data_IF_342216485673
#
_entry.id   IF_342216485673
#
_cell.length_a   1.000
_cell.length_b   1.000
_cell.length_c   1.000
_cell.angle_alpha   90.00
_cell.angle_beta   90.00
_cell.angle_gamma   90.00
#
_symmetry.space_group_name_H-M   'P 1'
#
loop_
_entity.id
_entity.type
_entity.pdbx_description
1 polymer ?
#
# COMPACT_ATOMS: atom_id res chain seq x y z
N UNK A 1 45.06 -5.13 39.57
CA UNK A 1 43.07 -5.28 39.25
C UNK A 1 43.40 -6.22 38.60
N UNK A 2 42.77 -7.33 38.34
CA UNK A 2 42.97 -8.52 37.49
C UNK A 2 42.28 -8.82 36.39
N UNK A 3 43.09 -9.10 35.37
CA UNK A 3 42.20 -9.56 33.94
C UNK A 3 41.25 -9.99 34.10
N UNK A 4 40.57 -10.62 34.73
CA UNK A 4 39.20 -11.46 34.91
C UNK A 4 38.41 -10.68 35.38
N UNK A 5 38.67 -9.10 35.90
CA UNK A 5 37.28 -8.12 36.64
C UNK A 5 37.30 -7.49 35.40
N UNK A 6 38.07 -7.61 34.10
CA UNK A 6 37.63 -6.42 33.07
C UNK A 6 37.24 -7.30 31.85
N UNK A 7 37.71 -8.58 31.85
CA UNK A 7 37.00 -9.36 30.66
C UNK A 7 35.19 -9.82 30.87
N UNK A 8 35.04 -9.90 32.42
CA UNK A 8 33.84 -9.90 32.72
C UNK A 8 32.98 -8.65 32.71
N UNK A 9 33.55 -7.48 32.62
CA UNK A 9 32.91 -6.32 32.63
C UNK A 9 32.20 -5.77 31.28
N UNK A 10 33.64 -5.99 30.45
CA UNK A 10 33.35 -5.91 28.94
C UNK A 10 32.49 -7.09 28.30
N UNK A 11 32.62 -8.61 28.89
CA UNK A 11 31.02 -9.73 28.18
C UNK A 11 30.14 -9.16 28.58
N UNK A 12 29.94 -8.66 30.22
CA UNK A 12 28.53 -8.10 30.40
C UNK A 12 28.45 -6.56 30.14
N UNK A 13 28.98 -5.80 29.63
CA UNK A 13 28.29 -4.63 28.31
C UNK A 13 28.34 -5.41 27.21
N UNK A 14 28.69 -6.39 26.30
CA UNK A 14 28.48 -6.67 25.13
C UNK A 14 27.49 -7.53 24.94
N UNK A 15 27.01 -8.25 26.30
CA UNK A 15 25.73 -9.02 26.23
C UNK A 15 24.46 -8.07 26.64
N UNK A 16 24.78 -6.93 27.54
CA UNK A 16 23.89 -5.78 27.81
C UNK A 16 23.87 -4.69 26.50
N UNK A 17 24.71 -4.56 25.75
CA UNK A 17 24.29 -4.12 24.21
C UNK A 17 23.80 -4.72 23.78
N UNK A 18 24.12 -5.97 23.41
CA UNK A 18 23.57 -7.06 22.85
C UNK A 18 22.20 -7.64 22.64
N UNK A 19 21.64 -7.18 24.20
CA UNK A 19 20.44 -7.71 24.37
C UNK A 19 19.28 -6.18 24.01
N UNK A 20 19.99 -5.66 24.97
CA UNK A 20 19.41 -3.47 24.15
C UNK A 20 19.40 -3.43 22.48
N UNK A 21 20.31 -3.88 21.79
CA UNK A 21 20.08 -3.53 20.29
C UNK A 21 19.02 -4.71 19.73
N UNK A 22 19.26 -6.05 20.52
CA UNK A 22 17.75 -6.57 19.97
C UNK A 22 16.68 -6.41 20.53
N UNK A 23 16.58 -5.84 21.44
CA UNK A 23 15.11 -5.37 22.13
C UNK A 23 14.66 -3.82 21.59
N UNK A 24 15.47 -2.88 20.29
CA UNK A 24 15.40 -1.66 19.84
C UNK A 24 15.10 -2.60 18.40
N UNK A 25 15.79 -3.54 18.12
CA UNK A 25 15.30 -4.16 16.88
C UNK A 25 14.26 -4.77 16.58
N UNK A 26 13.71 -5.64 17.89
CA UNK A 26 12.52 -6.21 18.14
C UNK A 26 11.43 -4.69 17.94
N UNK A 27 11.33 -3.88 19.06
CA UNK A 27 10.49 -2.57 18.66
C UNK A 27 10.77 -2.15 17.70
N UNK A 28 11.28 -2.05 17.17
CA UNK A 28 11.48 -1.18 15.54
C UNK A 28 10.67 -2.14 14.24
N UNK A 29 11.20 -3.25 14.65
CA UNK A 29 10.34 -4.28 13.44
C UNK A 29 8.70 -4.33 13.93
N UNK A 30 8.25 -4.16 15.56
CA UNK A 30 7.13 -4.51 15.69
C UNK A 30 6.47 -3.00 15.16
N UNK A 31 6.66 -1.69 15.62
CA UNK A 31 6.52 -0.68 14.83
C UNK A 31 6.21 -0.89 13.31
N UNK A 32 7.28 -1.23 12.56
CA UNK A 32 7.43 -1.10 11.58
C UNK A 32 6.38 -2.08 10.43
N UNK A 33 5.99 -3.42 11.45
CA UNK A 33 5.45 -4.45 10.95
C UNK A 33 3.94 -4.48 11.77
N UNK A 34 3.53 -3.77 11.94
CA UNK A 34 2.06 -3.67 13.10
C UNK A 34 1.80 -2.24 12.91
N UNK A 35 1.00 -1.59 11.75
CA UNK A 35 0.45 -0.05 11.50
C UNK A 35 -0.93 -0.42 12.37
N UNK A 36 -1.18 0.91 13.42
CA UNK A 36 -2.17 0.85 13.89
C UNK A 36 -2.71 2.42 14.17
N UNK A 37 -4.15 2.34 13.83
CA UNK A 37 -4.30 3.64 14.49
C UNK A 37 -3.50 4.67 14.88
N UNK A 38 -2.88 4.15 16.24
CA UNK A 38 -2.29 4.78 17.23
C UNK A 38 -0.77 5.06 16.40
N UNK A 39 -0.41 4.38 16.06
CA UNK A 39 1.05 4.35 15.12
C UNK A 39 0.96 3.73 13.91
N UNK A 40 0.60 4.76 12.89
CA UNK A 40 0.41 4.99 11.54
C UNK A 40 1.64 4.81 10.92
N UNK A 41 1.68 4.33 9.51
CA UNK A 41 2.92 3.68 9.05
C UNK A 41 3.72 5.58 8.90
N UNK A 42 4.66 5.40 8.47
CA UNK A 42 5.95 6.84 8.69
C UNK A 42 5.32 7.33 6.96
N UNK A 43 5.00 8.30 7.32
CA UNK A 43 4.30 9.29 5.72
C UNK A 43 4.93 10.62 5.81
N UNK A 44 4.66 11.67 4.76
CA UNK A 44 4.67 12.46 5.04
C UNK A 44 4.76 13.97 6.03
N UNK A 45 5.62 14.69 5.82
CA UNK A 45 5.50 15.80 6.78
C UNK A 45 3.97 16.28 6.79
N UNK A 46 3.69 16.58 8.09
CA UNK A 46 2.17 17.44 8.05
C UNK A 46 2.49 18.70 7.79
N UNK A 47 1.73 18.80 6.89
CA UNK A 47 0.90 20.20 6.72
C UNK A 47 0.13 20.93 7.75
N UNK A 48 0.70 22.64 7.24
CA UNK A 48 -0.50 23.11 7.91
C UNK A 48 -1.68 23.46 7.06
N UNK A 49 -2.44 23.72 7.82
CA UNK A 49 -3.69 24.59 6.48
C UNK A 49 -3.52 26.04 7.04
N UNK A 50 -3.84 27.22 5.81
CA UNK A 50 -3.39 28.26 6.51
C UNK A 50 -4.92 29.00 6.54
N UNK A 51 -5.82 28.38 5.42
CA UNK A 51 -7.22 28.90 4.93
C UNK A 51 -7.90 27.92 4.64
N UNK A 52 -9.40 27.41 4.61
CA UNK A 52 -9.47 27.25 3.23
C UNK A 52 -11.24 27.28 3.12
N UNK A 53 -11.30 27.95 1.76
CA UNK A 53 -12.85 27.72 1.91
C UNK A 53 -13.80 26.41 0.78
N UNK A 54 -14.93 26.80 0.54
CA UNK A 54 -15.83 25.57 -0.47
C UNK A 54 -14.76 25.09 -1.49
N UNK A 55 -14.02 25.57 -1.70
CA UNK A 55 -13.38 24.83 -3.80
C UNK A 55 -11.99 24.88 -3.45
N UNK A 56 -11.05 25.76 -2.22
CA UNK A 56 -9.80 25.51 -2.38
C UNK A 56 -9.45 26.04 -1.02
N UNK A 57 -8.42 25.36 -0.87
CA UNK A 57 -7.27 25.23 0.61
C UNK A 57 -5.76 25.64 0.22
N UNK A 58 -6.02 26.47 1.61
CA UNK A 58 -4.17 26.64 0.97
C UNK A 58 -3.62 26.18 2.37
N UNK A 59 -2.23 25.62 1.70
CA UNK A 59 -0.97 24.41 2.94
C UNK A 59 0.18 25.38 2.92
N UNK A 60 0.62 24.86 3.91
CA UNK A 60 2.57 24.85 4.10
C UNK A 60 2.84 24.85 2.73
N UNK A 61 4.08 25.19 1.78
CA UNK A 61 4.68 25.33 0.87
C UNK A 61 5.21 24.31 1.24
N UNK A 62 5.30 22.99 1.13
CA UNK A 62 6.35 21.82 0.52
C UNK A 62 6.53 21.00 -0.59
N UNK A 63 7.54 19.95 -0.97
CA UNK A 63 7.34 19.60 -1.89
C UNK A 63 6.12 18.38 -2.28
N UNK A 64 5.74 17.98 -0.87
CA UNK A 64 4.38 17.32 -0.40
C UNK A 64 3.17 17.77 -0.94
N UNK A 65 3.21 19.27 -0.67
CA UNK A 65 1.91 19.82 -1.06
C UNK A 65 1.86 20.28 -2.42
N UNK A 66 2.95 20.33 -2.92
CA UNK A 66 3.00 20.47 -4.46
C UNK A 66 3.20 19.49 -5.39
N UNK A 67 2.57 18.24 -4.71
CA UNK A 67 2.85 16.89 -5.65
C UNK A 67 1.13 17.10 -6.63
N UNK A 68 1.11 16.91 -7.78
CA UNK A 68 -0.12 17.07 -8.84
C UNK A 68 -0.74 16.15 -8.65
N UNK A 69 -2.02 16.16 -9.02
CA UNK A 69 -3.65 15.44 -8.69
C UNK A 69 -4.12 15.50 -7.60
N UNK A 70 -4.79 14.44 -7.31
CA UNK A 70 -6.00 14.15 -6.22
C UNK A 70 -5.34 13.36 -5.16
N UNK A 71 -5.64 13.73 -3.82
CA UNK A 71 -5.11 13.26 -2.52
C UNK A 71 -6.05 13.10 -0.96
N UNK A 72 -6.83 11.89 -0.40
CA UNK A 72 -6.85 12.37 0.74
C UNK A 72 -6.19 13.60 1.85
N UNK A 73 -7.17 14.17 2.63
CA UNK A 73 -6.38 15.05 3.52
C UNK A 73 -6.39 14.76 5.20
N UNK A 74 -5.91 14.05 5.69
CA UNK A 74 -6.35 13.57 6.75
C UNK A 74 -5.71 13.70 8.25
N UNK A 75 -6.15 14.21 9.33
CA UNK A 75 -6.03 14.85 10.49
C UNK A 75 -6.64 15.67 11.34
N UNK A 76 -6.39 15.95 12.68
CA UNK A 76 -6.92 17.08 13.96
C UNK A 76 -8.38 16.35 13.87
N UNK A 77 -9.05 14.94 13.66
CA UNK A 77 -10.30 14.91 13.29
C UNK A 77 -10.86 15.22 11.92
N UNK A 78 -10.59 15.49 11.00
CA UNK A 78 -10.57 16.30 10.03
C UNK A 78 -10.20 14.95 8.74
N UNK A 79 -10.83 14.57 7.72
CA UNK A 79 -10.67 14.11 6.52
C UNK A 79 -11.34 14.94 5.25
N UNK A 80 -10.83 15.04 3.94
CA UNK A 80 -11.07 16.18 3.36
C UNK A 80 -10.65 15.54 2.07
N UNK A 81 -10.78 16.12 0.76
CA UNK A 81 -10.19 15.55 -0.84
C UNK A 81 -9.65 16.43 -1.29
N UNK A 82 -8.41 16.50 -2.03
CA UNK A 82 -7.50 18.05 -2.53
C UNK A 82 -7.39 17.35 -3.94
N UNK A 83 -7.54 18.08 -5.13
CA UNK A 83 -7.61 18.00 -5.85
C UNK A 83 -6.06 18.90 -6.19
N UNK A 84 -5.74 19.16 -7.48
CA UNK A 84 -4.47 19.97 -8.07
C UNK A 84 -4.26 21.19 -7.27
N UNK A 85 -2.57 21.47 -7.88
CA UNK A 85 -2.24 22.84 -7.56
C UNK A 85 -2.85 23.68 -8.44
N UNK A 86 -3.63 25.18 -7.98
CA UNK A 86 -3.96 25.84 -8.47
C UNK A 86 -2.73 26.45 -8.85
N UNK A 87 -2.63 27.11 -10.17
CA UNK A 87 -1.65 27.96 -10.59
C UNK A 87 -2.44 29.23 -10.63
N UNK A 88 -1.79 30.39 -10.49
CA UNK A 88 -2.20 31.77 -10.69
C UNK A 88 -2.48 32.52 -10.16
N UNK A 89 -2.96 32.07 -9.00
CA UNK A 89 -3.82 32.41 -7.42
C UNK A 89 -2.72 32.89 -6.29
N UNK A 90 -3.22 34.37 -6.17
CA UNK A 90 -2.15 35.19 -5.24
C UNK A 90 -2.14 34.24 -4.07
N UNK A 91 -1.08 33.97 -3.97
CA UNK A 91 -0.40 34.00 -1.97
C UNK A 91 0.68 33.77 -2.01
N UNK A 92 1.34 33.64 -0.14
CA UNK A 92 2.38 33.75 0.72
C UNK A 92 3.16 32.90 -0.13
N UNK A 93 4.50 33.18 0.13
CA UNK A 93 5.84 32.84 -0.73
C UNK A 93 5.80 31.30 -0.27
N UNK A 94 5.32 30.84 1.21
CA UNK A 94 5.78 29.80 1.95
C UNK A 94 4.40 28.85 2.01
N UNK A 95 3.42 29.66 0.79
CA UNK A 95 2.10 28.73 0.86
C UNK A 95 1.87 28.06 -0.79
N UNK A 96 0.86 27.42 -0.78
CA UNK A 96 0.44 26.67 -2.11
C UNK A 96 -1.02 26.53 -1.94
N UNK A 97 -1.91 26.77 -2.85
CA UNK A 97 -3.57 26.42 -3.05
C UNK A 97 -3.33 25.64 -3.59
N UNK A 98 -4.50 24.55 -3.80
CA UNK A 98 -5.09 23.71 -3.88
C UNK A 98 -6.41 23.58 -4.44
N UNK A 99 -7.13 22.95 -5.07
CA UNK A 99 -8.63 22.55 -5.15
C UNK A 99 -9.17 22.17 -4.08
N UNK A 100 -9.98 22.03 -3.07
CA UNK A 100 -10.77 21.55 -1.98
C UNK A 100 -12.07 21.10 -2.68
N UNK A 101 -11.88 19.31 -2.83
CA UNK A 101 -12.99 18.45 -3.71
C UNK A 101 -13.89 18.31 -2.78
N UNK A 102 -13.76 17.65 -1.46
CA UNK A 102 -15.09 17.89 -0.35
C UNK A 102 -13.94 17.74 1.21
N UNK A 103 -15.23 18.41 1.75
CA UNK A 103 -14.45 18.00 3.15
C UNK A 103 -15.79 16.94 3.59
N UNK A 104 -14.98 15.44 4.21
CA UNK A 104 -16.25 14.32 4.18
C UNK A 104 -16.88 14.27 5.51
N UNK A 105 -15.32 14.54 6.55
CA UNK A 105 -15.98 15.19 8.22
C UNK A 105 -14.75 15.57 8.74
N UNK A 106 -15.23 16.74 9.86
CA UNK A 106 -14.63 17.37 10.42
C UNK A 106 -14.14 19.11 9.58
N UNK A 107 -13.91 19.78 10.33
CA UNK A 107 -14.14 21.47 10.08
C UNK A 107 -12.22 21.20 9.59
N UNK A 108 -12.19 21.98 8.26
CA UNK A 108 -10.51 22.56 7.72
C UNK A 108 -10.16 23.66 8.91
N UNK A 109 -9.60 24.09 9.81
CA UNK A 109 -9.52 24.81 10.59
C UNK A 109 -7.85 25.45 10.16
N UNK A 110 -7.52 26.68 9.96
CA UNK A 110 -6.49 27.60 10.30
C UNK A 110 -5.19 27.07 11.09
N UNK A 111 -4.37 26.39 11.27
CA UNK A 111 -3.31 26.18 12.33
C UNK A 111 -3.12 24.46 12.15
N UNK A 112 -4.46 23.59 11.50
CA UNK A 112 -4.62 22.16 11.44
C UNK A 112 -3.65 21.65 11.02
N UNK A 113 -2.82 20.51 11.55
CA UNK A 113 -1.60 19.70 11.35
C UNK A 113 -2.64 18.62 10.76
N UNK A 114 -2.12 18.17 8.79
CA UNK A 114 -2.91 17.56 7.96
C UNK A 114 -1.72 17.05 7.54
N UNK A 115 -1.92 15.31 6.81
CA UNK A 115 -1.31 14.26 5.96
C UNK A 115 -2.18 13.83 4.69
N UNK A 116 -1.51 14.35 3.46
CA UNK A 116 -1.89 13.64 2.51
C UNK A 116 -1.76 12.33 2.65
N UNK A 117 -2.41 11.70 1.72
CA UNK A 117 -3.00 10.24 2.09
C UNK A 117 -3.65 9.66 0.25
N UNK A 118 -2.79 8.56 0.30
CA UNK A 118 -3.12 8.18 -1.38
C UNK A 118 -4.77 7.69 -0.88
N UNK A 119 -5.03 7.13 0.05
CA UNK A 119 -6.49 6.43 0.18
C UNK A 119 -7.72 8.02 0.05
N UNK A 120 -8.34 7.97 -0.76
CA UNK A 120 -9.03 9.39 -1.10
C UNK A 120 -10.17 9.40 -0.64
N UNK A 121 -10.98 7.86 -0.76
CA UNK A 121 -12.17 7.90 0.34
C UNK A 121 -12.12 7.02 1.47
N UNK A 122 -13.17 7.56 1.85
CA UNK A 122 -13.01 6.82 3.80
C UNK A 122 -14.53 6.42 3.50
N UNK A 123 -14.94 5.31 4.17
CA UNK A 123 -16.44 4.75 4.53
C UNK A 123 -16.51 2.93 3.76
N UNK A 124 -17.79 3.19 3.25
CA UNK A 124 -18.03 2.34 2.10
C UNK A 124 -18.43 2.63 0.97
N UNK A 125 -18.40 1.63 -0.20
CA UNK A 125 -18.65 2.25 -1.97
C UNK A 125 -19.89 2.79 -2.03
N UNK A 126 -20.99 2.92 -1.41
CA UNK A 126 -22.26 3.02 -1.06
C UNK A 126 -22.17 4.51 -0.88
N UNK A 127 -21.78 4.92 0.23
CA UNK A 127 -21.61 6.05 0.73
C UNK A 127 -20.71 7.51 0.18
N UNK A 128 -19.47 6.79 -0.02
CA UNK A 128 -18.37 7.85 -0.69
C UNK A 128 -18.54 7.97 -2.21
N UNK A 129 -19.58 6.92 -2.70
CA UNK A 129 -19.28 7.10 -4.37
C UNK A 129 -20.87 6.98 -5.10
N UNK A 130 -21.41 6.74 -4.42
CA UNK A 130 -22.58 6.07 -4.75
C UNK A 130 -22.93 4.73 -5.48
N UNK A 131 -21.83 4.13 -5.28
CA UNK A 131 -21.96 2.27 -5.83
C UNK A 131 -22.82 1.78 -4.91
N UNK A 132 -23.45 0.90 -5.34
CA UNK A 132 -24.12 -0.36 -4.96
C UNK A 132 -22.54 -1.27 -5.16
N UNK A 133 -22.86 -1.98 -3.37
CA UNK A 133 -21.67 -2.67 -2.81
C UNK A 133 -22.79 -3.78 -1.98
N UNK A 134 -22.29 -5.13 -2.26
CA UNK A 134 -22.66 -6.08 -1.07
C UNK A 134 -21.63 -6.30 0.31
N UNK A 135 -21.72 -6.27 1.20
CA UNK A 135 -20.67 -7.13 2.26
C UNK A 135 -20.90 -8.36 2.18
N UNK A 136 -19.97 -8.87 1.72
CA UNK A 136 -19.75 -10.41 1.95
C UNK A 136 -18.68 -11.09 2.45
N UNK A 137 -18.62 -11.98 3.08
CA UNK A 137 -17.84 -12.66 4.19
C UNK A 137 -16.79 -13.98 3.52
N UNK A 138 -15.53 -13.74 2.81
CA UNK A 138 -14.63 -14.79 2.42
C UNK A 138 -14.27 -15.91 3.29
N UNK A 139 -14.11 -17.24 2.96
CA UNK A 139 -13.81 -18.01 4.14
C UNK A 139 -12.38 -18.11 3.51
N UNK A 140 -11.27 -17.43 4.77
CA UNK A 140 -10.32 -17.57 4.78
C UNK A 140 -9.76 -18.50 5.93
N UNK A 141 -8.10 -18.75 5.62
CA UNK A 141 -7.54 -19.64 6.70
C UNK A 141 -7.46 -19.63 8.22
N UNK A 142 -7.95 -18.10 8.10
CA UNK A 142 -7.63 -17.90 9.84
C UNK A 142 -9.36 -17.70 10.11
N UNK A 143 -10.08 -17.78 9.10
CA UNK A 143 -11.55 -17.42 9.59
C UNK A 143 -12.52 -16.32 8.33
N UNK A 144 -13.89 -15.54 8.35
CA UNK A 144 -14.13 -14.95 7.57
C UNK A 144 -13.18 -13.75 7.29
N UNK A 145 -13.11 -13.37 5.68
CA UNK A 145 -12.85 -12.44 5.35
C UNK A 145 -13.46 -11.14 5.06
N UNK A 146 -14.01 -9.93 5.19
CA UNK A 146 -14.83 -8.97 4.89
C UNK A 146 -14.34 -8.53 3.71
N UNK A 147 -14.85 -8.02 2.61
CA UNK A 147 -14.99 -7.71 1.17
C UNK A 147 -15.91 -7.41 0.95
N UNK A 148 -15.83 -6.20 0.37
CA UNK A 148 -17.21 -5.49 -0.92
C UNK A 148 -16.93 -5.93 -2.62
N UNK A 149 -18.25 -6.73 -2.78
CA UNK A 149 -18.60 -7.10 -4.06
C UNK A 149 -19.23 -5.97 -4.45
N UNK A 150 -18.92 -5.21 -5.84
CA UNK A 150 -19.53 -4.72 -6.45
C UNK A 150 -20.08 -5.12 -7.51
N UNK A 151 -21.48 -5.68 -8.02
CA UNK A 151 -21.66 -6.02 -9.50
C UNK A 151 -21.12 -5.47 -10.43
N UNK A 152 -21.25 -6.53 -11.37
CA UNK A 152 -21.07 -6.24 -12.94
C UNK A 152 -21.71 -7.36 -13.51
N UNK A 153 -21.30 -7.21 -15.40
CA UNK A 153 -22.17 -7.88 -16.35
C UNK A 153 -20.59 -8.83 -16.91
N UNK A 154 -19.57 -8.79 -16.53
CA UNK A 154 -18.34 -9.70 -17.07
C UNK A 154 -18.23 -10.66 -16.20
N UNK A 155 -17.58 -11.96 -16.99
CA UNK A 155 -17.26 -13.22 -16.41
C UNK A 155 -15.93 -12.95 -15.70
N UNK A 156 -15.11 -11.74 -16.40
CA UNK A 156 -13.87 -11.67 -15.96
C UNK A 156 -14.50 -10.70 -14.65
N UNK A 157 -13.54 -11.02 -13.52
CA UNK A 157 -13.58 -9.99 -11.94
C UNK A 157 -12.41 -9.40 -11.59
N UNK A 158 -12.77 -8.07 -10.87
CA UNK A 158 -11.10 -7.76 -10.57
C UNK A 158 -11.25 -7.84 -8.87
N UNK A 159 -10.39 -8.21 -8.55
CA UNK A 159 -9.92 -8.84 -7.19
C UNK A 159 -8.90 -7.51 -6.48
N UNK A 160 -9.42 -6.75 -6.30
CA UNK A 160 -8.42 -5.60 -5.45
C UNK A 160 -7.95 -5.99 -4.24
N UNK A 161 -6.77 -5.21 -3.75
CA UNK A 161 -5.86 -5.48 -2.90
C UNK A 161 -5.04 -4.48 -1.86
N UNK A 162 -5.29 -3.64 -0.89
CA UNK A 162 -4.24 -2.46 -0.73
C UNK A 162 -3.65 -3.05 0.16
N UNK A 163 -2.62 -2.08 0.58
CA UNK A 163 -1.30 -1.85 1.06
C UNK A 163 -1.13 -1.75 3.01
N UNK A 164 -0.19 -2.18 3.40
CA UNK A 164 0.21 -1.69 4.83
C UNK A 164 -0.41 -0.81 4.94
N UNK A 165 -0.69 -0.43 6.10
CA UNK A 165 -1.25 0.98 6.99
C UNK A 165 -2.40 1.60 5.58
N UNK A 166 -2.98 0.81 5.04
CA UNK A 166 -3.93 1.85 4.54
C UNK A 166 -5.30 0.75 4.26
N UNK A 167 -6.09 0.64 4.40
CA UNK A 167 -7.47 -0.01 3.85
C UNK A 167 -8.12 -0.60 2.64
N UNK A 168 -8.99 -1.57 3.07
CA UNK A 168 -10.12 -1.64 1.57
C UNK A 168 -10.73 -0.52 0.77
N UNK A 169 -10.77 0.75 1.72
CA UNK A 169 -11.20 1.77 1.05
C UNK A 169 -9.97 2.38 0.06
N UNK A 170 -8.76 2.24 0.16
CA UNK A 170 -7.76 2.48 -0.82
C UNK A 170 -8.12 2.40 -2.36
N UNK A 171 -8.16 0.91 -2.31
CA UNK A 171 -8.69 0.98 -3.81
C UNK A 171 -10.30 1.53 -4.41
N UNK A 172 -10.96 2.03 -3.28
CA UNK A 172 -12.40 2.68 -3.98
C UNK A 172 -11.97 3.76 -5.41
N UNK A 173 -10.73 4.16 -5.42
CA UNK A 173 -10.27 5.25 -6.68
C UNK A 173 -10.44 4.67 -7.64
N UNK A 174 -10.20 3.27 -7.47
CA UNK A 174 -10.67 2.83 -9.23
C UNK A 174 -11.27 2.17 -9.47
N UNK A 175 -13.19 1.99 -8.36
CA UNK A 175 -13.93 1.08 -8.37
C UNK A 175 -15.40 2.13 -9.55
N UNK A 176 -14.96 3.59 -9.43
CA UNK A 176 -15.73 4.23 -10.71
C UNK A 176 -15.61 4.22 -12.04
N UNK A 177 -13.97 3.46 -12.21
CA UNK A 177 -13.12 3.09 -13.76
C UNK A 177 -14.21 2.36 -13.96
N UNK A 178 -14.32 0.98 -12.95
CA UNK A 178 -14.23 -0.23 -13.54
C UNK A 178 -15.98 -0.86 -13.40
N UNK A 179 -16.98 0.13 -12.93
CA UNK A 179 -17.84 0.25 -12.58
C UNK A 179 -18.91 0.78 -14.13
N UNK A 180 -17.71 1.62 -14.66
CA UNK A 180 -17.95 2.22 -16.28
C UNK A 180 -18.07 0.90 -17.30
N UNK A 181 -16.50 -0.04 -16.88
CA UNK A 181 -16.41 -1.20 -17.43
C UNK A 181 -17.39 -2.61 -17.62
N UNK A 182 -18.11 -2.34 -16.45
CA UNK A 182 -19.36 -3.60 -16.08
C UNK A 182 -18.47 -4.27 -15.50
N UNK A 183 -17.44 -4.35 -14.93
CA UNK A 183 -16.27 -5.34 -14.24
C UNK A 183 -16.64 -5.52 -13.01
N UNK A 184 -17.29 -6.91 -12.36
CA UNK A 184 -17.42 -6.79 -11.24
C UNK A 184 -16.06 -6.63 -10.22
N UNK A 185 -16.05 -6.01 -9.20
CA UNK A 185 -15.29 -6.03 -8.33
C UNK A 185 -15.33 -6.60 -6.72
N UNK A 186 -14.57 -7.35 -6.54
CA UNK A 186 -14.26 -8.23 -5.12
C UNK A 186 -13.12 -7.28 -4.45
N UNK A 187 -13.75 -6.34 -3.25
CA UNK A 187 -12.09 -6.16 -2.97
C UNK A 187 -12.32 -6.39 -1.69
N UNK A 188 -11.07 -6.78 -0.96
CA UNK A 188 -10.35 -7.72 0.09
C UNK A 188 -10.04 -7.03 1.22
N UNK A 189 -10.34 -6.88 2.30
CA UNK A 189 -9.86 -7.31 3.68
C UNK A 189 -9.11 -8.33 4.09
N UNK A 190 -8.29 -8.02 4.16
CA UNK A 190 -7.37 -9.29 4.56
C UNK A 190 -6.50 -9.81 6.31
N UNK A 191 -6.43 -10.67 6.58
CA UNK A 191 -5.62 -10.66 7.93
C UNK A 191 -5.28 -9.30 8.77
N UNK A 192 -5.48 -9.23 9.84
CA UNK A 192 -5.08 -8.02 10.75
C UNK A 192 -5.53 -7.09 10.01
N UNK A 193 -6.53 -6.45 9.34
CA UNK A 193 -7.20 -5.68 8.69
C UNK A 193 -8.21 -5.29 10.03
N UNK A 194 -8.91 -3.74 10.56
CA UNK A 194 -10.04 -3.57 11.14
C UNK A 194 -11.42 -4.87 10.12
N UNK A 195 -11.82 -5.34 11.66
CA UNK A 195 -12.74 -6.47 10.80
C UNK A 195 -12.17 -7.67 10.66
N UNK A 196 -11.63 -7.86 10.02
CA UNK A 196 -10.43 -9.52 9.56
C UNK A 196 -9.85 -10.16 10.85
N UNK A 197 -9.87 -11.14 10.41
CA UNK A 197 -9.16 -12.45 11.41
C UNK A 197 -7.32 -11.76 11.92
N UNK A 198 -7.17 -12.08 13.42
CA UNK A 198 -5.86 -11.62 13.08
C UNK A 198 -4.89 -12.67 13.48
N UNK A 199 -3.38 -12.66 12.96
CA UNK A 199 -2.59 -13.61 12.90
C UNK A 199 -2.00 -13.40 14.97
N UNK A 200 -1.83 -14.76 15.27
CA UNK A 200 -1.08 -15.06 16.21
C UNK A 200 -0.31 -14.38 17.01
N UNK A 201 0.79 -14.07 16.34
CA UNK A 201 1.91 -12.42 16.24
C UNK A 201 1.44 -11.08 16.19
N UNK A 202 0.38 -11.27 15.38
CA UNK A 202 -0.60 -9.71 14.97
C UNK A 202 0.25 -8.84 13.73
N UNK A 203 1.39 -9.80 13.33
CA UNK A 203 2.56 -8.69 12.08
C UNK A 203 1.64 -9.48 11.08
N UNK A 204 2.21 -7.89 9.91
CA UNK A 204 2.19 -8.02 8.41
C UNK A 204 3.48 -8.54 8.06
N UNK A 205 3.23 -9.81 7.42
CA UNK A 205 4.68 -10.41 6.61
C UNK A 205 4.95 -10.18 5.44
N UNK A 206 4.78 -8.65 5.11
CA UNK A 206 4.59 -7.89 3.55
C UNK A 206 4.05 -9.18 2.44
N UNK A 207 2.93 -9.91 2.38
CA UNK A 207 2.56 -10.38 1.09
C UNK A 207 2.88 -11.45 1.56
N UNK A 208 3.77 -11.98 2.76
CA UNK A 208 3.90 -14.02 2.29
C UNK A 208 3.08 -14.65 2.97
N UNK A 209 2.34 -14.15 4.25
CA UNK A 209 1.47 -14.76 5.11
C UNK A 209 -0.15 -14.79 3.93
N UNK A 210 -0.28 -13.17 3.72
CA UNK A 210 -1.21 -11.96 3.51
C UNK A 210 -1.97 -12.86 2.29
N UNK A 211 -0.86 -13.34 1.02
CA UNK A 211 -1.45 -14.02 -0.33
C UNK A 211 -2.04 -15.18 0.32
N UNK A 212 -2.27 -15.86 0.74
CA UNK A 212 -3.69 -17.10 0.90
C UNK A 212 -4.64 -16.38 1.25
N UNK A 213 -5.23 -15.40 1.53
CA UNK A 213 -6.37 -14.39 2.23
C UNK A 213 -6.62 -13.91 0.52
N UNK A 214 -5.95 -13.24 -0.51
CA UNK A 214 -6.01 -13.12 -1.73
C UNK A 214 -6.33 -14.52 -2.23
N UNK A 215 -5.20 -15.44 -2.63
CA UNK A 215 -5.97 -17.21 -2.79
C UNK A 215 -7.64 -17.51 -2.58
N UNK A 216 -8.03 -17.15 -1.26
CA UNK A 216 -9.44 -17.48 -0.71
C UNK A 216 -10.22 -16.60 -1.11
N UNK A 217 -9.95 -15.01 -2.07
CA UNK A 217 -10.88 -14.33 -2.49
C UNK A 217 -11.24 -14.44 -3.78
N UNK A 218 -9.82 -15.73 -4.57
CA UNK A 218 -9.76 -15.92 -5.82
C UNK A 218 -10.77 -16.84 -6.02
N UNK A 219 -10.52 -17.88 -5.02
CA UNK A 219 -11.76 -19.43 -5.06
C UNK A 219 -12.96 -18.80 -4.79
N UNK A 220 -13.29 -17.31 -3.91
CA UNK A 220 -14.67 -17.41 -3.74
C UNK A 220 -15.44 -16.59 -4.80
N UNK A 221 -14.22 -15.72 -5.39
CA UNK A 221 -14.59 -15.32 -7.26
C UNK A 221 -15.10 -16.48 -8.39
N UNK A 222 -14.26 -17.24 -8.51
CA UNK A 222 -14.90 -18.51 -9.12
C UNK A 222 -15.94 -19.13 -8.79
N UNK A 223 -16.17 -19.67 -6.99
CA UNK A 223 -17.33 -20.03 -6.70
C UNK A 223 -18.66 -19.10 -7.04
N UNK A 224 -18.54 -18.03 -7.10
CA UNK A 224 -19.82 -17.09 -7.41
C UNK A 224 -19.86 -16.79 -8.52
N UNK A 225 -19.00 -17.32 -9.78
CA UNK A 225 -19.68 -17.06 -11.35
C UNK A 225 -18.22 -16.68 -12.18
N UNK A 226 -17.12 -15.96 -11.12
CA UNK A 226 -16.04 -15.95 -12.11
C UNK A 226 -15.58 -16.76 -13.28
N UNK A 227 -14.92 -16.09 -14.15
CA UNK A 227 -14.43 -16.94 -15.38
C UNK A 227 -12.87 -17.30 -14.93
N UNK A 228 -12.59 -15.47 -15.42
CA UNK A 228 -11.66 -15.46 -14.81
C UNK A 228 -11.14 -14.20 -14.13
N UNK A 229 -10.10 -14.02 -13.23
CA UNK A 229 -9.85 -12.85 -12.22
C UNK A 229 -8.46 -12.08 -12.88
N UNK A 230 -8.94 -10.87 -12.70
CA UNK A 230 -7.35 -9.81 -12.72
C UNK A 230 -7.33 -9.66 -11.31
N UNK A 231 -6.04 -9.58 -10.77
CA UNK A 231 -5.89 -9.21 -9.80
C UNK A 231 -5.50 -8.02 -9.39
N UNK A 232 -5.90 -7.13 -8.63
CA UNK A 232 -5.08 -5.75 -8.94
C UNK A 232 -4.90 -5.48 -7.15
N UNK A 233 -3.54 -4.85 -7.27
CA UNK A 233 -2.72 -5.07 -5.82
C UNK A 233 -2.04 -3.85 -5.61
N UNK A 234 -1.82 -2.77 -4.76
CA UNK A 234 -0.91 -1.55 -4.11
C UNK A 234 -0.04 -2.59 -3.46
N UNK A 235 1.59 -1.90 -3.21
CA UNK A 235 2.04 -2.24 -2.55
C UNK A 235 2.41 -3.84 -1.93
N UNK A 236 2.47 -4.16 -0.74
CA UNK A 236 1.98 -5.15 -0.49
C UNK A 236 1.14 -6.28 -0.60
N UNK A 237 0.05 -5.77 -0.98
CA UNK A 237 -0.79 -6.48 -1.70
C UNK A 237 -0.81 -6.47 -3.48
N UNK A 238 0.38 -5.86 -4.25
CA UNK A 238 0.91 -5.68 -5.69
C UNK A 238 1.62 -7.15 -5.04
N UNK A 239 2.58 -7.56 -3.60
CA UNK A 239 3.17 -8.42 -3.74
C UNK A 239 2.00 -10.12 -3.87
N UNK A 240 1.43 -9.46 -2.79
CA UNK A 240 0.25 -10.56 -2.56
C UNK A 240 -0.15 -10.96 -3.97
N UNK A 241 -0.41 -10.42 -5.00
CA UNK A 241 -0.73 -10.81 -6.23
C UNK A 241 0.00 -11.69 -7.01
N UNK A 242 1.31 -11.22 -6.80
CA UNK A 242 2.25 -11.46 -7.53
C UNK A 242 2.69 -13.21 -7.39
N UNK A 243 2.29 -13.53 -5.85
CA UNK A 243 2.70 -14.73 -5.04
C UNK A 243 1.21 -15.97 -5.68
N UNK A 244 0.38 -15.11 -5.50
CA UNK A 244 -1.17 -15.82 -5.85
C UNK A 244 -1.07 -16.45 -7.12
N UNK A 245 -0.20 -15.26 -8.78
CA UNK A 245 -0.22 -15.73 -10.29
C UNK A 245 0.74 -17.04 -10.04
N UNK A 246 1.84 -17.33 -8.65
CA UNK A 246 3.20 -18.19 -8.66
C UNK A 246 2.60 -19.57 -8.27
N UNK A 247 1.59 -19.50 -7.40
CA UNK A 247 1.57 -20.38 -6.53
C UNK A 247 0.14 -20.92 -6.02
N UNK A 248 -0.75 -20.01 -6.55
CA UNK A 248 -2.24 -20.53 -6.16
C UNK A 248 -2.53 -21.60 -7.42
N UNK A 249 -3.05 -22.54 -6.54
CA UNK A 249 -3.45 -23.46 -7.21
C UNK A 249 -5.24 -23.23 -8.49
N UNK A 250 -5.20 -22.01 -8.09
CA UNK A 250 -6.26 -21.85 -8.99
C UNK A 250 -5.59 -20.26 -10.02
N UNK A 251 -4.51 -20.27 -10.48
CA UNK A 251 -2.99 -19.95 -11.29
C UNK A 251 -3.77 -19.51 -12.40
N UNK A 252 -3.70 -20.70 -12.96
CA UNK A 252 -4.71 -20.47 -14.62
C UNK A 252 -5.88 -19.97 -14.63
N UNK A 253 -6.51 -19.67 -13.45
CA UNK A 253 -7.62 -18.10 -13.99
C UNK A 253 -7.50 -17.14 -13.53
N UNK A 254 -5.97 -16.65 -13.06
CA UNK A 254 -5.74 -15.38 -12.77
C UNK A 254 -5.46 -15.50 -14.44
N UNK A 255 -6.28 -14.41 -15.16
CA UNK A 255 -5.72 -13.36 -16.58
C UNK A 255 -5.00 -12.20 -16.71
N UNK A 256 -4.74 -11.51 -15.87
CA UNK A 256 -4.01 -10.81 -15.70
C UNK A 256 -3.76 -9.68 -14.11
N UNK A 257 -2.33 -9.00 -13.86
CA UNK A 257 -1.85 -8.67 -12.45
C UNK A 257 -2.13 -6.99 -13.37
N UNK A 258 -2.19 -6.50 -12.56
CA UNK A 258 -2.33 -4.75 -11.96
C UNK A 258 -1.56 -4.33 -11.09
N UNK A 259 -0.11 -4.11 -10.88
CA UNK A 259 0.15 -3.36 -9.91
C UNK A 259 1.06 -1.70 -9.46
N UNK A 260 0.48 -1.90 -8.41
CA UNK A 260 0.59 -0.52 -7.99
C UNK A 260 2.12 -0.36 -7.01
N UNK A 261 3.01 0.27 -7.14
CA UNK A 261 4.16 0.13 -6.39
C UNK A 261 4.98 -0.86 -5.96
N UNK A 262 4.47 -2.65 -6.19
CA UNK A 262 5.04 -3.58 -5.67
C UNK A 262 6.26 -3.72 -4.59
N UNK A 263 6.10 -4.54 -3.47
CA UNK A 263 7.02 -4.38 -2.74
C UNK A 263 7.90 -5.67 -2.92
N UNK A 264 9.16 -5.35 -4.09
CA UNK A 264 9.75 -6.37 -4.42
C UNK A 264 10.95 -7.24 -3.79
N UNK A 265 11.43 -6.08 -3.27
CA UNK A 265 13.00 -6.15 -2.14
C UNK A 265 12.02 -5.71 -0.82
N UNK A 266 11.47 -6.64 0.05
CA UNK A 266 11.35 -6.94 1.79
C UNK A 266 12.29 -6.33 2.23
N UNK A 267 13.90 -6.58 2.54
CA UNK A 267 14.58 -5.57 3.34
C UNK A 267 14.91 -4.77 2.65
N UNK A 268 15.03 -3.97 1.39
CA UNK A 268 14.98 -2.28 1.61
C UNK A 268 13.53 -1.91 1.71
N UNK A 269 12.84 -2.45 1.84
CA UNK A 269 11.15 -1.76 2.39
C UNK A 269 11.36 -2.10 3.89
N UNK A 270 11.79 -3.09 4.53
CA UNK A 270 11.86 -2.75 6.03
C UNK A 270 12.66 -1.98 6.84
N UNK A 271 14.05 -1.85 5.53
CA UNK A 271 15.24 -0.57 6.05
C UNK A 271 14.75 0.75 5.79
N UNK A 272 13.43 1.08 4.89
CA UNK A 272 13.28 2.01 4.99
C UNK A 272 11.88 2.81 5.73
N UNK A 273 11.23 1.85 6.24
CA UNK A 273 9.94 1.87 7.00
C UNK A 273 10.98 2.40 8.53
N UNK A 274 12.09 1.32 9.15
CA UNK A 274 12.62 1.61 9.94
C UNK A 274 13.46 3.28 9.57
N UNK A 275 13.72 3.59 9.09
CA UNK A 275 14.43 4.62 8.58
C UNK A 275 13.54 6.12 8.69
N UNK A 276 12.42 5.45 8.06
CA UNK A 276 11.48 6.54 8.30
C UNK A 276 10.66 7.05 9.52
N UNK A 277 10.95 6.03 10.64
CA UNK A 277 10.53 6.18 12.29
C UNK A 277 11.97 6.76 12.98
N UNK A 278 12.57 7.09 12.28
CA UNK A 278 14.02 7.64 13.02
C UNK A 278 14.88 6.56 13.52
N UNK A 279 15.00 5.41 13.06
CA UNK A 279 16.05 4.05 13.20
C UNK A 279 17.62 4.59 12.94
N UNK A 280 18.29 5.17 13.57
CA UNK A 280 19.74 5.12 12.94
C UNK A 280 20.42 4.20 12.04
N UNK A 281 20.48 4.17 11.18
CA UNK A 281 21.18 3.76 10.01
C UNK A 281 22.40 2.77 10.31
N UNK A 282 22.84 2.76 11.66
CA UNK A 282 23.84 1.55 12.16
C UNK A 282 23.24 0.88 12.92
N UNK A 283 21.88 0.57 12.82
CA UNK A 283 20.72 -0.36 13.73
C UNK A 283 19.95 -1.29 12.73
N UNK A 284 19.80 -0.33 11.45
CA UNK A 284 19.09 -1.01 10.24
C UNK A 284 19.17 -2.67 10.40
N UNK A 285 20.74 -3.05 9.97
CA UNK A 285 20.88 -4.18 10.04
C UNK A 285 20.08 -5.11 11.05
N UNK A 286 19.94 -4.48 12.24
CA UNK A 286 19.45 -5.46 13.17
C UNK A 286 17.99 -5.41 13.34
N UNK A 287 17.38 -4.70 12.85
CA UNK A 287 16.02 -4.29 12.46
C UNK A 287 15.59 -5.31 11.35
N UNK A 288 16.16 -4.91 10.66
CA UNK A 288 15.88 -6.44 9.23
C UNK A 288 16.15 -7.94 10.01
N UNK A 289 16.97 -8.05 10.68
CA UNK A 289 17.44 -9.29 11.40
C UNK A 289 16.18 -9.22 12.48
N UNK A 290 15.47 -8.57 13.08
CA UNK A 290 14.57 -9.08 13.91
C UNK A 290 13.18 -9.05 13.52
N UNK A 291 12.90 -8.53 12.63
CA UNK A 291 11.98 -8.79 11.56
C UNK A 291 12.17 -10.06 10.86
N UNK A 292 13.04 -10.55 10.27
CA UNK A 292 13.21 -11.76 9.96
C UNK A 292 12.90 -13.02 10.80
N UNK A 293 13.61 -12.47 11.95
CA UNK A 293 13.28 -13.27 13.16
C UNK A 293 11.78 -13.48 13.94
N UNK A 294 11.39 -12.00 13.68
CA UNK A 294 9.92 -12.51 13.89
C UNK A 294 8.94 -12.99 13.24
N UNK A 295 9.15 -12.82 12.25
CA UNK A 295 8.42 -13.22 10.85
C UNK A 295 8.57 -14.40 10.17
N UNK A 296 9.64 -15.38 11.27
CA UNK A 296 10.23 -16.67 10.16
C UNK A 296 10.75 -16.99 9.47
N UNK A 297 11.06 -15.76 8.85
CA UNK A 297 11.58 -15.61 7.36
C UNK A 297 13.54 -16.09 7.59
N UNK A 298 13.71 -16.56 6.14
CA UNK A 298 15.16 -17.23 6.25
C UNK A 298 16.27 -15.84 6.26
N UNK A 299 17.36 -16.09 6.71
CA UNK A 299 18.46 -15.07 6.95
C UNK A 299 18.90 -14.73 5.52
N UNK A 300 18.83 -15.83 4.46
CA UNK A 300 19.81 -15.61 3.60
C UNK A 300 19.38 -15.70 1.50
N UNK A 301 18.27 -15.28 1.40
CA UNK A 301 17.36 -14.86 0.20
C UNK A 301 16.76 -13.61 0.35
N UNK A 302 17.37 -12.76 -1.16
CA UNK A 302 16.26 -11.48 -1.38
C UNK A 302 15.12 -12.57 -1.66
N UNK A 303 14.17 -11.98 -0.40
CA UNK A 303 13.00 -12.21 -0.65
C UNK A 303 12.34 -12.07 -1.69
N UNK A 304 12.50 -12.72 -2.63
CA UNK A 304 11.69 -12.16 -4.29
C UNK A 304 10.12 -12.58 -4.23
N UNK A 305 9.72 -11.26 -4.51
CA UNK A 305 8.35 -10.86 -4.56
C UNK A 305 7.21 -12.40 -5.57
N UNK A 306 8.11 -12.59 -6.40
CA UNK A 306 8.32 -13.91 -8.01
C UNK A 306 9.49 -14.35 -8.55
N UNK A 307 9.15 -15.13 -8.82
CA UNK A 307 10.53 -14.98 -10.08
C UNK A 307 10.15 -13.95 -11.01
N UNK A 308 10.30 -13.49 -11.64
CA UNK A 308 9.71 -12.85 -13.22
C UNK A 308 9.67 -14.13 -14.24
N UNK A 309 10.71 -15.17 -14.24
CA UNK A 309 10.33 -16.35 -14.75
C UNK A 309 8.63 -16.83 -14.84
N UNK A 310 8.81 -17.07 -12.97
CA UNK A 310 7.23 -18.12 -13.36
C UNK A 310 5.78 -17.41 -13.69
N UNK A 311 6.32 -15.67 -14.09
CA UNK A 311 4.67 -15.41 -14.78
C UNK A 311 4.64 -16.24 -16.04
N UNK A 312 3.51 -16.14 -16.17
CA UNK A 312 2.74 -16.79 -17.16
C UNK A 312 1.67 -15.68 -18.38
N UNK A 313 1.10 -14.69 -17.29
CA UNK A 313 -0.24 -13.39 -17.80
C UNK A 313 0.75 -11.97 -17.78
N UNK A 314 -0.27 -11.43 -18.86
CA UNK A 314 0.06 -10.09 -18.94
C UNK A 314 -0.12 -9.29 -17.42
N UNK A 315 0.91 -8.04 -17.23
CA UNK A 315 1.29 -7.64 -15.85
C UNK A 315 1.76 -5.97 -16.79
N UNK A 316 0.57 -4.99 -16.13
CA UNK A 316 0.43 -4.06 -16.14
C UNK A 316 1.59 -3.29 -14.53
N UNK A 317 2.45 -2.85 -14.73
CA UNK A 317 3.14 -2.51 -13.59
C UNK A 317 3.08 -0.51 -13.06
N UNK A 318 2.32 0.08 -12.37
CA UNK A 318 2.96 1.49 -12.20
C UNK A 318 3.47 1.69 -11.21
N UNK A 319 4.78 2.12 -10.85
CA UNK A 319 5.82 2.61 -9.70
C UNK A 319 6.60 4.01 -10.76
N UNK A 320 6.89 5.01 -9.62
CA UNK A 320 7.66 6.27 -10.00
C UNK A 320 8.75 6.35 -9.16
N UNK A 321 9.97 7.31 -9.34
CA UNK A 321 11.20 7.13 -9.42
C UNK A 321 11.36 8.04 -7.16
N UNK A 322 9.78 8.64 -6.93
CA UNK A 322 9.31 9.31 -5.63
C UNK A 322 9.23 8.29 -4.80
N UNK A 323 8.99 7.04 -5.08
CA UNK A 323 8.83 5.91 -4.53
C UNK A 323 9.71 5.90 -3.55
N UNK A 324 10.05 6.15 -1.87
CA UNK A 324 10.42 6.12 -1.08
C UNK A 324 10.80 4.57 -0.21
N UNK A 325 9.52 4.43 -0.77
CA UNK A 325 9.24 3.09 0.79
C UNK A 325 10.12 1.40 -0.89
N UNK A 326 9.24 1.72 -1.89
CA UNK A 326 9.96 0.41 -2.25
C UNK A 326 10.60 0.71 -3.45
N UNK A 327 12.11 0.14 -4.03
CA UNK A 327 12.91 0.88 -4.47
C UNK A 327 12.55 0.25 -6.10
N UNK A 328 12.51 2.19 -6.91
CA UNK A 328 11.70 2.30 -8.21
C UNK A 328 12.95 1.14 -9.13
N UNK A 329 14.39 0.99 -8.90
CA UNK A 329 15.18 -0.22 -9.17
C UNK A 329 14.95 -1.33 -9.60
N UNK A 330 14.19 -1.47 -8.49
CA UNK A 330 13.51 -2.90 -8.55
C UNK A 330 12.52 -3.45 -9.28
N UNK A 331 11.77 -2.64 -9.08
CA UNK A 331 10.17 -2.94 -10.56
C UNK A 331 11.08 -2.60 -11.91
N UNK A 332 12.13 -1.66 -12.00
CA UNK A 332 12.79 -1.61 -13.48
C UNK A 332 13.35 -2.51 -14.04
N UNK A 333 14.27 -3.11 -12.65
CA UNK A 333 14.89 -4.76 -13.23
C UNK A 333 13.75 -5.66 -13.53
N UNK A 334 12.84 -5.60 -12.86
CA UNK A 334 11.51 -6.99 -13.16
C UNK A 334 11.01 -6.54 -14.13
N UNK A 335 10.64 -5.73 -14.85
CA UNK A 335 9.84 -5.34 -15.64
C UNK A 335 10.80 -5.80 -16.75
N UNK A 336 12.16 -5.55 -16.76
CA UNK A 336 13.31 -5.64 -18.14
C UNK A 336 13.42 -6.71 -18.21
N UNK A 337 13.50 -8.08 -17.14
CA UNK A 337 13.34 -9.63 -17.35
C UNK A 337 12.46 -10.20 -18.18
N UNK A 338 11.39 -9.38 -18.17
CA UNK A 338 10.30 -9.97 -19.04
C UNK A 338 9.18 -9.04 -19.84
N UNK A 339 10.22 -8.45 -20.35
CA UNK A 339 9.15 -7.08 -21.41
C UNK A 339 7.94 -7.51 -22.63
N UNK A 340 8.20 -9.20 -22.93
CA UNK A 340 6.78 -10.14 -23.31
C UNK A 340 5.73 -9.64 -22.58
N UNK A 341 5.71 -9.48 -21.39
CA UNK A 341 4.44 -9.76 -20.69
C UNK A 341 4.30 -8.24 -19.59
N UNK A 342 5.57 -8.04 -19.17
CA UNK A 342 5.43 -7.08 -18.43
C UNK A 342 6.14 -5.42 -18.87
N UNK A 343 4.16 -4.78 -18.46
CA UNK A 343 4.78 -3.34 -18.94
C UNK A 343 4.54 -2.92 -17.60
N UNK A 344 5.68 -1.50 -17.74
CA UNK A 344 6.01 -0.82 -16.78
C UNK A 344 5.57 0.33 -17.27
N UNK A 345 4.95 1.01 -16.55
CA UNK A 345 4.22 2.79 -16.87
C UNK A 345 4.73 3.16 -15.81
N UNK A 346 6.19 4.27 -15.62
CA UNK A 346 6.76 5.06 -14.60
C UNK A 346 5.32 6.43 -14.61
N UNK A 347 5.76 6.65 -13.42
CA UNK A 347 4.58 7.94 -13.10
C UNK A 347 5.35 8.93 -12.00
N UNK A 348 5.57 10.03 -12.37
CA UNK A 348 6.83 10.54 -11.60
C UNK A 348 5.87 11.59 -11.13
N UNK A 349 6.79 11.85 -9.81
CA UNK A 349 6.54 12.81 -8.61
C UNK A 349 5.14 12.22 -8.00
N UNK A 350 4.93 10.69 -7.56
CA UNK A 350 4.19 9.93 -7.47
C UNK A 350 4.62 9.38 -6.09
N UNK A 351 4.55 9.63 -4.83
CA UNK A 351 4.78 8.78 -3.47
C UNK A 351 4.49 7.10 -3.81
N UNK A 352 4.92 6.42 -2.83
CA UNK A 352 4.62 4.90 -2.86
C UNK A 352 3.62 4.52 -2.84
N UNK A 353 2.42 3.65 -3.45
CA UNK A 353 1.11 3.37 -3.80
C UNK A 353 0.51 4.36 -4.31
N UNK A 354 0.59 5.77 -4.67
CA UNK A 354 -0.30 6.88 -5.02
C UNK A 354 0.15 6.74 -6.43
N UNK A 355 -0.14 6.46 -7.40
CA UNK A 355 0.29 6.18 -8.71
C UNK A 355 -1.10 6.80 -9.91
N UNK A 356 -2.27 6.40 -8.96
CA UNK A 356 -3.75 6.71 -9.48
C UNK A 356 -3.21 8.41 -9.07
N UNK A 357 -2.94 9.01 -8.09
CA UNK A 357 -3.14 10.13 -7.48
C UNK A 357 -2.57 10.69 -7.92
N UNK A 358 -1.27 10.73 -8.53
CA UNK A 358 -0.66 11.97 -9.09
C UNK A 358 -0.76 11.91 -10.56
N UNK A 359 -1.78 11.24 -11.28
CA UNK A 359 -2.68 10.87 -12.64
C UNK A 359 -3.47 10.51 -12.44
N UNK A 360 -4.70 10.69 -12.18
CA UNK A 360 -5.61 9.56 -12.57
C UNK A 360 -6.10 9.08 -13.66
N UNK A 361 -6.42 9.79 -14.32
CA UNK A 361 -6.68 10.47 -15.99
C UNK A 361 -5.53 9.13 -17.12
N UNK A 362 -3.94 9.28 -16.45
CA UNK A 362 -3.07 9.09 -17.40
C UNK A 362 -2.94 7.24 -16.99
N UNK A 363 -3.09 6.85 -15.60
CA UNK A 363 -3.35 5.69 -15.03
C UNK A 363 -4.89 5.34 -15.29
N UNK A 364 -6.02 5.46 -15.45
CA UNK A 364 -7.22 4.77 -15.60
C UNK A 364 -7.33 4.77 -17.46
N UNK A 365 -6.28 5.50 -18.37
CA UNK A 365 -6.57 5.18 -19.54
C UNK A 365 -5.23 4.18 -19.77
N UNK A 366 -4.29 3.83 -19.11
CA UNK A 366 -3.35 2.41 -19.30
C UNK A 366 -4.39 1.61 -18.72
N UNK A 367 -4.98 1.43 -17.82
CA UNK A 367 -5.58 0.42 -16.84
C UNK A 367 -6.66 0.06 -18.33
N UNK A 368 -7.33 0.80 -18.88
CA UNK A 368 -8.07 0.69 -20.03
C UNK A 368 -8.14 -0.44 -20.75
N UNK A 369 -6.14 -0.13 -21.54
CA UNK A 369 -5.81 -0.33 -22.55
C UNK A 369 -5.39 -1.91 -22.50
N UNK A 370 -4.84 -1.68 -21.02
CA UNK A 370 -4.73 -3.50 -20.49
C UNK A 370 -5.82 -4.15 -20.11
N UNK A 371 -7.04 -3.51 -19.56
CA UNK A 371 -8.06 -4.57 -19.42
C UNK A 371 -8.63 -4.56 -20.97
N UNK A 372 -8.93 -4.10 -21.70
CA UNK A 372 -9.94 -4.38 -22.73
C UNK A 372 -9.21 -6.19 -23.09
N UNK A 373 -8.45 -6.56 -23.93
CA UNK A 373 -7.63 -7.57 -24.18
C UNK A 373 -8.33 -8.83 -22.88
N UNK A 374 -8.75 -8.29 -21.95
CA UNK A 374 -8.89 -9.49 -20.78
C UNK A 374 -10.32 -9.62 -20.37
N UNK A 375 -11.14 -8.81 -21.11
CA UNK A 375 -12.64 -8.34 -20.59
C UNK A 375 -13.79 -9.31 -21.40
#
# INVERSE_FOLDING_TARGET
>A
MRLGTVAAVAATTVIGAGAAAVAVGRYAGDIALKPSPDHPLPGDPRLTVHSATDERITLTRSLVSLRPGTYGLTGAGCHAVVGPVVRDTPHAADAVVRRLERVTHGVLTPGARMRLTPQVYIGNPRDALGIDCADVDIPGELGALPAWFVPGVRDTWVITTHGLGTTREHPMVIMPFLRRHRLPVLDLAHRNDIGAPQTADGFHHLGDAEWRDLDAAIRYAIRYGARDVILHGWSTGATMALRAATHSALRARISGLVLDSPVLDRHATVRALAAARGVPRALLPLVVRAAEGATGLPVDRPADAADPAALTVPTLLFHGPDDILAPWEASRAFAARRTELITLRPVPHAPHAAMWNADPAGYEEALRRFLIPLM
#
